data_IF_169695252118
#
_entry.id   IF_169695252118
#
_cell.length_a   1.000
_cell.length_b   1.000
_cell.length_c   1.000
_cell.angle_alpha   90.00
_cell.angle_beta   90.00
_cell.angle_gamma   90.00
#
_symmetry.space_group_name_H-M   'P 1'
#
loop_
_entity.id
_entity.type
_entity.pdbx_description
1 polymer ?
#
# COMPACT_ATOMS: atom_id res chain seq x y z
N UNK A 1 -1.92 11.18 -10.83
CA UNK A 1 -1.29 9.59 -11.36
C UNK A 1 -1.41 8.57 -10.25
N UNK A 2 -2.08 7.30 -10.54
CA UNK A 2 -2.37 6.53 -9.12
C UNK A 2 -1.19 5.32 -9.10
N UNK A 3 -0.77 5.01 -7.93
CA UNK A 3 0.29 4.01 -7.62
C UNK A 3 0.01 3.20 -6.91
N UNK A 4 0.76 1.76 -6.76
CA UNK A 4 0.04 0.64 -5.60
C UNK A 4 1.07 -0.16 -5.80
N UNK A 5 1.43 -0.31 -3.88
CA UNK A 5 2.36 -1.34 -3.02
C UNK A 5 2.04 -2.36 -3.03
N UNK A 6 2.42 -3.57 -3.22
CA UNK A 6 1.74 -4.54 -2.36
C UNK A 6 2.45 -5.02 -1.19
N UNK A 7 2.17 -5.86 -0.37
CA UNK A 7 2.33 -6.05 1.23
C UNK A 7 1.71 -7.27 1.52
N UNK A 8 1.88 -8.50 2.56
CA UNK A 8 1.35 -9.37 2.91
C UNK A 8 0.58 -8.72 4.06
N UNK A 9 -0.88 -9.65 4.47
CA UNK A 9 -1.38 -8.99 5.87
C UNK A 9 -0.17 -10.02 6.74
N UNK A 10 0.06 -9.34 8.15
CA UNK A 10 0.79 -9.91 9.06
C UNK A 10 0.04 -11.31 9.88
N UNK A 11 0.62 -12.02 10.42
CA UNK A 11 0.29 -12.98 11.20
C UNK A 11 -0.40 -12.68 12.33
N UNK A 12 -0.60 -11.59 12.92
CA UNK A 12 -1.27 -10.67 14.10
C UNK A 12 -3.05 -10.53 13.60
N UNK A 13 -3.57 -11.43 13.70
CA UNK A 13 -5.15 -11.13 13.63
C UNK A 13 -5.30 -11.70 14.89
N UNK A 14 -6.82 -10.85 14.97
CA UNK A 14 -7.54 -11.21 16.17
C UNK A 14 -9.13 -10.80 15.66
N UNK A 15 -10.35 -10.74 16.33
CA UNK A 15 -11.68 -10.63 16.16
C UNK A 15 -11.95 -9.52 17.18
N UNK A 16 -12.34 -8.74 17.08
CA UNK A 16 -12.59 -8.05 17.99
C UNK A 16 -14.25 -8.26 18.60
N UNK A 17 -14.61 -7.78 19.85
CA UNK A 17 -16.05 -8.43 20.66
C UNK A 17 -17.15 -8.56 19.51
N UNK A 18 -17.30 -7.51 18.66
CA UNK A 18 -18.00 -7.23 17.37
C UNK A 18 -17.68 -8.43 16.54
N UNK A 19 -17.00 -8.65 16.42
CA UNK A 19 -16.62 -9.28 15.16
C UNK A 19 -15.94 -9.31 14.11
N UNK A 20 -15.12 -7.87 14.13
CA UNK A 20 -14.27 -7.15 13.12
C UNK A 20 -12.87 -7.61 13.11
N UNK A 21 -12.34 -7.81 11.62
CA UNK A 21 -11.17 -8.52 11.76
C UNK A 21 -9.90 -7.69 11.79
N UNK A 22 -9.51 -7.39 13.01
CA UNK A 22 -7.92 -6.25 13.49
C UNK A 22 -6.66 -7.10 13.04
N UNK A 23 -6.10 -6.75 12.17
CA UNK A 23 -4.56 -7.41 11.39
C UNK A 23 -3.69 -5.91 12.07
N UNK A 24 -2.73 -6.77 12.65
CA UNK A 24 -1.88 -5.61 13.55
C UNK A 24 -0.92 -5.82 12.76
N UNK A 25 0.47 -4.43 12.61
CA UNK A 25 1.41 -4.29 12.04
C UNK A 25 1.69 -5.36 10.75
N UNK A 26 0.86 -4.93 9.91
CA UNK A 26 0.76 -5.02 8.53
C UNK A 26 1.61 -4.25 7.96
N UNK A 27 2.39 -4.74 7.14
CA UNK A 27 3.57 -3.98 6.09
C UNK A 27 2.70 -3.25 5.07
N UNK A 28 2.58 -1.61 5.07
CA UNK A 28 1.28 -1.42 3.88
C UNK A 28 2.90 -0.35 3.05
N UNK A 29 3.85 -0.34 2.93
CA UNK A 29 4.60 0.11 1.94
C UNK A 29 6.17 0.04 2.84
N UNK A 30 7.25 0.15 2.04
CA UNK A 30 8.78 0.05 2.31
C UNK A 30 9.45 1.62 1.25
N UNK A 31 10.41 1.35 1.95
CA UNK A 31 11.64 2.00 0.87
C UNK A 31 12.30 1.34 -0.05
N UNK A 32 13.07 1.94 -0.93
CA UNK A 32 13.86 1.46 -1.75
C UNK A 32 13.55 1.61 -3.05
N UNK A 33 14.06 0.84 -3.98
CA UNK A 33 13.73 1.35 -5.28
C UNK A 33 12.20 0.26 -6.00
N UNK A 34 11.60 0.80 -6.54
CA UNK A 34 10.60 0.30 -7.52
C UNK A 34 10.75 0.02 -8.47
N UNK A 35 10.15 -1.06 -9.66
CA UNK A 35 10.92 -1.14 -10.69
C UNK A 35 9.18 -0.70 -11.56
N UNK A 36 9.43 0.39 -12.64
CA UNK A 36 8.33 0.09 -13.77
C UNK A 36 9.02 -0.09 -15.12
N UNK A 37 7.51 -0.18 -15.52
CA UNK A 37 7.72 -0.69 -17.15
C UNK A 37 7.52 0.91 -17.64
N UNK A 38 7.77 1.19 -19.24
CA UNK A 38 7.48 2.70 -19.73
C UNK A 38 6.13 2.81 -20.10
N UNK A 39 5.89 4.46 -19.25
CA UNK A 39 4.59 4.59 -19.20
C UNK A 39 3.46 4.57 -17.75
N UNK A 40 4.30 3.60 -17.19
CA UNK A 40 3.59 3.58 -15.77
C UNK A 40 3.71 4.86 -15.12
N UNK A 41 5.00 5.31 -15.08
CA UNK A 41 5.24 6.50 -14.42
C UNK A 41 5.87 7.75 -15.22
N UNK A 42 5.70 9.09 -14.31
CA UNK A 42 6.29 10.09 -15.43
C UNK A 42 7.78 9.83 -15.94
N UNK A 43 8.53 9.47 -15.82
CA UNK A 43 9.48 9.10 -16.27
C UNK A 43 9.92 8.62 -17.40
N UNK A 44 10.89 8.96 -17.93
CA UNK A 44 11.91 8.73 -18.91
C UNK A 44 12.24 6.92 -19.39
N UNK A 45 11.81 5.69 -19.77
CA UNK A 45 12.26 4.83 -19.79
C UNK A 45 13.84 4.91 -19.87
N UNK A 46 14.65 3.84 -19.34
CA UNK A 46 15.67 3.57 -19.46
C UNK A 46 16.15 2.66 -20.92
N UNK A 47 17.28 2.40 -21.31
CA UNK A 47 17.65 1.88 -22.61
C UNK A 47 17.20 0.13 -22.59
N UNK A 48 16.56 -0.10 -21.70
CA UNK A 48 16.13 -1.78 -21.01
C UNK A 48 14.44 -1.15 -21.27
N UNK A 49 14.00 -0.11 -21.01
CA UNK A 49 12.49 -0.12 -21.19
C UNK A 49 12.02 0.49 -19.98
N UNK A 50 12.84 0.01 -18.70
CA UNK A 50 12.22 -0.47 -17.34
C UNK A 50 12.99 1.30 -16.86
N UNK A 51 12.49 1.29 -15.92
CA UNK A 51 12.42 2.68 -14.67
C UNK A 51 12.46 2.34 -13.40
N UNK A 52 13.49 2.59 -12.88
CA UNK A 52 13.56 2.65 -10.75
C UNK A 52 13.70 3.75 -10.47
N UNK A 53 12.46 3.38 -9.47
CA UNK A 53 11.96 4.66 -8.90
C UNK A 53 12.54 4.51 -7.46
N UNK A 54 13.12 5.46 -6.56
CA UNK A 54 13.60 5.29 -5.45
C UNK A 54 12.56 6.02 -4.27
N UNK A 55 12.17 5.15 -3.53
CA UNK A 55 11.25 5.91 -2.64
C UNK A 55 12.22 5.84 -1.01
N UNK A 56 12.74 7.11 -0.70
CA UNK A 56 13.52 7.21 0.49
C UNK A 56 13.23 6.82 1.72
N UNK A 57 13.57 6.68 2.79
CA UNK A 57 13.30 6.95 3.61
C UNK A 57 12.29 8.23 3.97
N UNK A 58 13.08 9.02 4.37
CA UNK A 58 12.46 11.00 4.14
C UNK A 58 11.37 10.85 3.61
N UNK A 59 11.01 10.36 2.45
CA UNK A 59 9.64 10.16 1.91
C UNK A 59 8.94 9.54 2.14
N UNK A 60 9.08 8.47 2.83
CA UNK A 60 7.94 7.13 2.72
C UNK A 60 7.51 7.26 4.69
N UNK A 61 8.71 7.86 5.41
CA UNK A 61 8.12 8.58 6.88
C UNK A 61 8.33 9.72 6.83
N UNK A 62 8.11 10.50 6.42
CA UNK A 62 7.59 12.06 6.86
C UNK A 62 6.23 11.74 7.29
N UNK A 63 6.35 13.03 8.48
CA UNK A 63 5.05 13.12 9.04
C UNK A 63 3.88 13.22 8.55
N UNK A 64 3.66 13.77 7.20
CA UNK A 64 2.62 13.79 6.18
C UNK A 64 1.95 13.02 5.53
N UNK A 65 3.27 12.26 5.05
CA UNK A 65 3.09 10.95 4.46
C UNK A 65 2.25 10.04 5.14
N UNK A 66 2.79 9.69 6.61
CA UNK A 66 2.79 8.80 7.66
C UNK A 66 0.96 9.25 7.89
N UNK A 67 0.94 10.76 8.48
CA UNK A 67 -0.60 11.10 8.77
C UNK A 67 -1.62 10.88 7.64
N UNK A 68 -1.13 10.79 6.39
CA UNK A 68 -2.51 10.28 5.23
C UNK A 68 -2.76 9.28 5.61
N UNK A 69 -2.17 8.23 6.01
CA UNK A 69 -2.52 6.83 6.26
C UNK A 69 -3.13 6.96 7.41
N UNK A 70 -3.45 7.93 8.77
CA UNK A 70 -4.57 7.40 9.35
C UNK A 70 -6.13 7.75 9.11
N UNK A 71 -6.69 6.57 9.26
CA UNK A 71 -8.12 6.80 8.91
C UNK A 71 -8.49 6.65 7.98
N UNK A 72 -7.60 6.02 6.81
CA UNK A 72 -7.32 5.95 5.44
C UNK A 72 -8.24 4.42 5.10
N UNK A 73 -9.47 4.48 4.36
CA UNK A 73 -10.28 3.52 4.02
C UNK A 73 -9.50 2.36 3.26
N UNK A 74 -9.89 1.49 4.29
CA UNK A 74 -9.73 -0.42 3.47
C UNK A 74 -10.81 -0.85 2.65
N UNK A 75 -10.31 -0.58 1.26
CA UNK A 75 -11.00 -1.51 -0.09
C UNK A 75 -10.80 -3.02 -0.03
N UNK A 76 -11.81 -3.79 -0.81
CA UNK A 76 -11.64 -4.83 -1.67
C UNK A 76 -11.50 -4.45 -2.62
N UNK A 77 -9.90 -4.91 -3.32
CA UNK A 77 -9.59 -4.56 -4.41
C UNK A 77 -9.44 -2.66 -4.35
N UNK A 78 -8.85 -2.33 -5.47
CA UNK A 78 -8.34 -1.14 -6.14
C UNK A 78 -9.53 -0.52 -6.28
N UNK A 79 -10.48 0.41 -6.52
CA UNK A 79 -11.30 1.19 -6.93
C UNK A 79 -11.25 1.67 -8.47
N UNK A 80 -11.76 2.06 -9.19
CA UNK A 80 -11.42 2.91 -10.62
C UNK A 80 -10.92 4.09 -10.34
N UNK A 81 -11.67 4.82 -9.24
CA UNK A 81 -11.42 6.37 -8.62
C UNK A 81 -11.17 5.97 -7.13
N UNK A 82 -10.56 7.56 -6.69
CA UNK A 82 -9.91 7.50 -5.19
C UNK A 82 -11.08 7.76 -4.44
N UNK A 83 -11.17 6.66 -3.37
CA UNK A 83 -11.88 6.90 -2.44
C UNK A 83 -12.20 8.74 -2.15
N UNK A 84 -13.46 9.21 -2.19
CA UNK A 84 -13.77 10.52 -1.69
C UNK A 84 -15.39 10.54 -1.17
N UNK A 85 -15.87 11.58 -0.48
CA UNK A 85 -17.32 11.78 0.83
C UNK A 85 -18.20 10.81 -0.81
N UNK A 86 -18.54 11.25 -2.29
CA UNK A 86 -19.28 10.65 -2.81
C UNK A 86 -19.22 9.37 -3.09
N UNK A 87 -18.12 7.91 -3.06
CA UNK A 87 -18.59 6.64 -3.09
C UNK A 87 -17.76 6.41 -2.06
N UNK A 88 -17.31 6.91 -0.64
CA UNK A 88 -16.60 6.10 0.05
C UNK A 88 -17.53 4.81 0.63
N UNK A 89 -19.01 4.81 1.32
CA UNK A 89 -20.09 4.35 1.48
C UNK A 89 -19.98 2.94 1.15
N UNK A 90 -19.97 2.83 -0.56
CA UNK A 90 -20.03 1.44 -1.34
C UNK A 90 -18.79 0.96 -1.30
N UNK A 91 -17.61 1.62 -1.40
CA UNK A 91 -15.99 1.49 -1.36
C UNK A 91 -15.45 0.46 0.02
N UNK A 92 -15.54 1.33 1.01
CA UNK A 92 -15.20 1.03 1.94
C UNK A 92 -15.46 -0.05 3.34
N UNK A 93 -14.58 -0.72 3.29
CA UNK A 93 -14.79 -2.38 4.26
C UNK A 93 -14.14 -2.72 5.32
N UNK A 94 -13.28 -1.07 5.64
CA UNK A 94 -12.67 -0.79 7.15
C UNK A 94 -11.91 -0.02 7.01
N UNK A 95 -10.92 0.10 8.39
CA UNK A 95 -10.31 1.27 8.45
C UNK A 95 -8.66 1.03 8.65
N UNK A 96 -7.64 1.83 8.16
CA UNK A 96 -6.29 1.37 8.43
C UNK A 96 -6.25 3.00 9.42
N UNK A 97 -4.99 2.07 10.66
CA UNK A 97 -5.15 2.97 11.59
C UNK A 97 -3.20 2.93 12.09
N UNK A 98 -2.70 3.88 13.06
CA UNK A 98 -1.73 3.84 13.75
C UNK A 98 -0.16 3.26 12.65
N UNK A 99 -0.15 4.61 11.52
CA UNK A 99 0.92 4.25 10.72
C UNK A 99 2.34 4.54 11.39
N UNK A 100 3.12 3.79 11.40
CA UNK A 100 4.04 3.92 12.02
C UNK A 100 5.23 3.67 11.33
N UNK A 101 6.35 3.40 11.82
CA UNK A 101 7.55 3.03 11.04
C UNK A 101 8.32 1.80 11.87
N UNK A 102 8.39 0.53 11.23
CA UNK A 102 9.10 -0.32 11.84
C UNK A 102 10.47 -0.18 12.78
N UNK A 103 10.77 -1.42 12.77
CA UNK A 103 11.92 -1.31 13.88
C UNK A 103 13.16 -2.38 13.42
N UNK A 104 14.21 -2.56 14.21
CA UNK A 104 15.15 -3.14 13.83
C UNK A 104 15.30 -3.75 12.32
N UNK A 105 15.18 -4.92 11.96
CA UNK A 105 14.85 -5.71 10.91
C UNK A 105 13.75 -5.52 9.56
N UNK A 106 13.17 -4.41 10.35
CA UNK A 106 11.53 -3.50 9.66
C UNK A 106 12.03 -2.58 9.60
N UNK A 107 12.88 -1.55 9.78
CA UNK A 107 12.91 -0.10 9.70
C UNK A 107 12.86 0.35 8.58
N UNK A 108 12.87 0.12 7.50
CA UNK A 108 12.66 0.02 6.24
C UNK A 108 11.06 0.26 5.86
N UNK A 109 10.47 -0.73 6.44
CA UNK A 109 8.87 -1.28 6.40
C UNK A 109 7.86 0.34 7.22
N UNK A 110 6.88 1.13 6.20
CA UNK A 110 5.81 1.63 7.06
C UNK A 110 4.61 0.67 7.42
N UNK A 111 4.37 0.17 8.86
CA UNK A 111 3.39 -0.60 9.11
C UNK A 111 2.08 0.27 9.47
N UNK A 112 1.30 -0.42 9.55
CA UNK A 112 -0.03 0.09 10.15
C UNK A 112 -0.83 -1.01 10.98
N UNK A 113 -1.93 -0.70 11.70
CA UNK A 113 -3.01 -1.96 11.90
C UNK A 113 -4.69 -1.49 10.70
N UNK A 114 -4.72 -3.02 10.71
CA UNK A 114 -5.96 -2.67 9.37
C UNK A 114 -7.44 -3.17 10.36
N UNK A 115 -8.10 -2.55 10.59
CA UNK A 115 -9.74 -2.96 11.05
C UNK A 115 -10.66 -3.18 9.69
N UNK A 116 -11.16 -4.72 9.78
CA UNK A 116 -11.92 -4.93 8.74
C UNK A 116 -13.36 -5.39 9.45
N UNK A 117 -13.99 -4.21 8.35
CA UNK A 117 -15.87 -4.75 9.03
C UNK A 117 -16.48 -4.60 8.25
N UNK A 118 -16.06 -5.22 6.98
CA UNK A 118 -16.58 -5.67 5.89
C UNK A 118 -17.10 -7.72 6.26
N UNK A 119 -18.40 -7.91 6.12
CA UNK A 119 -17.92 -9.16 6.20
C UNK A 119 -17.55 -10.51 5.04
N UNK A 120 -17.99 -9.72 4.20
CA UNK A 120 -17.20 -10.68 2.82
C UNK A 120 -15.66 -10.56 2.87
N UNK A 121 -15.16 -9.53 3.53
CA UNK A 121 -13.77 -8.73 3.22
C UNK A 121 -13.11 -10.06 4.23
N UNK A 122 -13.29 -9.87 5.32
CA UNK A 122 -13.26 -10.89 6.73
C UNK A 122 -12.98 -12.16 6.46
N UNK A 123 -14.17 -12.61 5.47
CA UNK A 123 -14.18 -14.21 5.36
C UNK A 123 -12.85 -14.38 4.27
N UNK A 124 -12.69 -13.32 3.16
CA UNK A 124 -12.16 -13.69 2.24
C UNK A 124 -10.47 -13.73 2.74
N UNK A 125 -9.92 -12.74 3.61
CA UNK A 125 -8.85 -12.61 4.59
C UNK A 125 -8.99 -14.04 5.78
N UNK A 126 -9.67 -14.31 6.47
CA UNK A 126 -10.14 -15.60 7.23
C UNK A 126 -9.25 -17.20 6.55
N UNK A 127 -10.00 -16.95 5.22
CA UNK A 127 -9.82 -18.25 4.52
C UNK A 127 -8.95 -18.12 3.46
N UNK A 128 -7.67 -17.40 3.98
CA UNK A 128 -6.63 -17.16 3.10
C UNK A 128 -6.67 -16.88 1.32
N UNK A 129 -7.94 -16.56 0.98
CA UNK A 129 -7.92 -15.88 -0.56
C UNK A 129 -7.42 -14.90 -0.51
N UNK A 130 -7.37 -13.97 0.10
CA UNK A 130 -7.03 -12.80 -0.05
C UNK A 130 -5.44 -12.17 1.16
N UNK A 131 -4.55 -12.17 1.09
CA UNK A 131 -3.57 -11.61 1.77
C UNK A 131 -2.31 -10.72 1.50
N UNK A 132 -2.67 -10.01 0.30
CA UNK A 132 -2.10 -9.05 -0.21
C UNK A 132 -2.74 -7.56 0.43
N UNK A 133 -1.99 -6.58 0.50
CA UNK A 133 -2.21 -5.19 0.54
C UNK A 133 -1.60 -3.90 -0.19
N UNK A 134 -1.72 -3.05 -0.97
CA UNK A 134 -1.72 -2.24 -1.60
C UNK A 134 -1.80 -0.89 -1.26
N UNK A 135 -1.11 -0.09 -1.20
CA UNK A 135 -1.46 1.43 -1.14
C UNK A 135 -2.40 2.23 -2.17
N UNK A 136 -3.44 2.66 -2.41
CA UNK A 136 -3.64 4.04 -3.70
C UNK A 136 -3.26 5.07 -2.81
N UNK A 137 -2.62 5.89 -3.93
CA UNK A 137 -1.62 7.05 -3.36
C UNK A 137 -1.49 7.73 -4.24
N UNK A 138 -1.08 9.25 -4.04
CA UNK A 138 -0.71 10.25 -5.02
C UNK A 138 1.03 10.40 -4.65
N UNK A 139 1.80 10.79 -5.56
CA UNK A 139 3.24 10.86 -5.92
C UNK A 139 3.31 12.08 -6.82
N UNK A 140 4.13 12.61 -6.76
CA UNK A 140 5.13 13.77 -7.31
C UNK A 140 6.50 12.80 -7.66
N UNK A 141 6.92 13.05 -9.21
CA UNK A 141 7.93 12.19 -9.43
C UNK A 141 9.03 13.18 -9.76
N UNK A 142 10.67 12.70 -10.00
CA UNK A 142 11.70 13.61 -9.87
C UNK A 142 12.33 13.07 -10.85
N UNK A 143 12.17 12.86 -12.23
CA UNK A 143 13.59 12.14 -12.58
C UNK A 143 15.07 12.80 -13.01
N UNK A 144 15.59 11.66 -12.10
CA UNK A 144 17.07 11.66 -11.90
C UNK A 144 18.01 11.63 -13.01
N UNK A 145 17.60 10.68 -14.21
CA UNK A 145 18.24 10.88 -15.64
C UNK A 145 17.09 9.79 -16.06
N UNK A 146 17.40 8.86 -17.49
CA UNK A 146 16.90 8.14 -18.29
C UNK A 146 17.13 6.85 -17.37
N UNK A 147 15.70 6.15 -17.24
CA UNK A 147 15.35 4.68 -16.30
C UNK A 147 15.51 4.88 -15.29
N UNK A 148 15.66 6.36 -14.19
CA UNK A 148 15.59 6.53 -13.14
C UNK A 148 15.19 7.73 -12.14
N UNK A 149 14.36 7.86 -11.33
CA UNK A 149 13.23 9.02 -10.52
C UNK A 149 13.12 8.38 -9.31
N UNK A 150 12.87 9.45 -8.70
CA UNK A 150 12.81 9.38 -7.33
C UNK A 150 11.45 9.74 -6.87
N UNK A 151 10.36 9.13 -5.75
CA UNK A 151 9.16 10.00 -5.57
C UNK A 151 9.05 10.74 -4.75
N UNK A 152 7.98 11.71 -4.59
CA UNK A 152 8.07 12.61 -3.67
C UNK A 152 6.53 13.08 -3.15
N UNK A 153 6.37 13.63 -1.91
CA UNK A 153 5.40 13.75 -1.98
C UNK A 153 4.13 13.03 -1.53
N UNK A 154 4.56 12.13 -1.37
CA UNK A 154 3.43 10.55 -1.53
C UNK A 154 2.46 10.92 0.03
N UNK A 155 0.79 11.15 -0.73
CA UNK A 155 -0.26 10.94 0.26
C UNK A 155 -0.90 9.45 -0.02
N UNK A 156 -1.52 9.16 0.96
CA UNK A 156 -2.49 7.72 0.60
C UNK A 156 -3.49 8.45 0.57
N UNK A 157 -4.20 7.40 -0.07
CA UNK A 157 -5.99 7.53 -0.17
C UNK A 157 -6.91 6.66 0.51
N UNK A 158 -6.01 5.30 -0.03
CA UNK A 158 -6.54 3.96 0.15
C UNK A 158 -5.54 2.70 1.04
N UNK A 159 -6.08 1.73 1.56
CA UNK A 159 -5.35 0.66 1.14
C UNK A 159 -6.53 -0.72 0.93
N UNK A 160 -5.77 -1.20 -0.10
CA UNK A 160 -6.66 -2.08 -1.24
C UNK A 160 -6.09 -3.94 -0.29
N UNK A 161 -7.47 -4.79 -0.20
CA UNK A 161 -7.03 -6.20 -0.22
C UNK A 161 -7.07 -6.69 -1.58
N UNK A 162 -6.02 -7.06 -1.43
CA UNK A 162 -6.19 -7.39 -2.81
C UNK A 162 -5.43 -9.49 -2.92
N UNK A 163 -6.12 -10.06 -3.72
CA UNK A 163 -5.73 -11.46 -4.11
C UNK A 163 -4.04 -11.89 -4.19
N UNK A 164 -4.11 -13.12 -3.48
CA UNK A 164 -2.84 -13.53 -3.50
C UNK A 164 -2.72 -13.21 -5.48
N UNK A 165 -1.17 -13.66 -6.03
CA UNK A 165 -0.54 -13.45 -7.30
C UNK A 165 -1.03 -12.63 -7.77
N UNK A 166 -2.09 -11.33 -7.88
CA UNK A 166 -2.31 -10.60 -8.59
C UNK A 166 -0.92 -10.09 -9.50
N UNK A 167 -0.17 -9.34 -9.24
CA UNK A 167 0.70 -8.36 -9.27
C UNK A 167 2.46 -9.55 -9.86
N UNK A 168 2.48 -10.68 -9.41
CA UNK A 168 3.35 -11.73 -9.69
C UNK A 168 4.40 -10.98 -8.80
N UNK A 169 6.10 -11.91 -9.29
CA UNK A 169 7.03 -11.62 -8.19
C UNK A 169 7.58 -10.43 -8.13
N UNK A 170 7.30 -9.93 -9.54
CA UNK A 170 7.58 -7.86 -9.33
C UNK A 170 7.19 -7.05 -7.92
N UNK A 171 5.71 -7.28 -7.84
CA UNK A 171 4.81 -7.12 -6.61
C UNK A 171 5.00 -7.06 -5.20
N UNK A 172 5.38 -8.13 -5.08
CA UNK A 172 5.84 -9.20 -4.14
C UNK A 172 6.85 -8.46 -2.90
N UNK A 173 6.59 -7.57 -2.53
CA UNK A 173 7.30 -7.06 -1.74
C UNK A 173 7.55 -7.91 0.16
N UNK A 174 8.40 -8.64 -0.39
CA UNK A 174 8.18 -9.22 1.55
C UNK A 174 9.61 -10.35 1.10
N UNK A 175 9.96 -10.13 2.02
CA UNK A 175 11.00 -11.24 2.27
C UNK A 175 11.25 -12.97 1.45
N UNK A 176 12.18 -12.42 1.39
CA UNK A 176 12.78 -13.40 1.92
C UNK A 176 13.62 -13.37 3.24
#
# INVERSE_FOLDING_TARGET
>A
MRFFTIQKLGPKRSLTPEGFLLCEDVPVARTGDMLYADGEVPIEAGPDGLIRISRTPEEVFRDETMASCQGKDVTLDHPDDFVAPANYATLTRGVMLNPRRGSGIEDDLLLADILIKDPAAITAVQDEEIEEVSLGYEADYEQVSPGRGVQRNIVVNHVAIVPRGRCGPRCAIGDK
#
